data_IF_564972823872
#
_entry.id   IF_564972823872
#
_cell.length_a   1.000
_cell.length_b   1.000
_cell.length_c   1.000
_cell.angle_alpha   90.00
_cell.angle_beta   90.00
_cell.angle_gamma   90.00
#
_symmetry.space_group_name_H-M   'P 1'
#
loop_
_entity.id
_entity.type
_entity.pdbx_description
1 polymer ?
#
# COMPACT_ATOMS: atom_id res chain seq x y z
N UNK A 1 4.33 7.89 7.27
CA UNK A 1 4.23 6.14 7.28
C UNK A 1 5.37 5.32 7.45
N UNK A 2 6.52 6.07 7.15
CA UNK A 2 7.67 5.04 7.02
C UNK A 2 7.78 4.72 8.29
N UNK A 3 7.57 5.09 9.57
CA UNK A 3 8.10 5.22 10.91
C UNK A 3 7.11 4.17 11.46
N UNK A 4 5.57 3.75 10.81
CA UNK A 4 4.88 2.30 11.22
C UNK A 4 4.37 1.53 11.27
N UNK A 5 5.65 1.33 9.77
CA UNK A 5 5.78 -0.24 9.12
C UNK A 5 6.82 -0.87 10.39
N UNK A 6 7.40 -1.97 10.16
CA UNK A 6 7.79 -3.20 10.65
C UNK A 6 8.80 -2.67 10.19
N UNK A 7 10.20 -3.28 11.07
CA UNK A 7 11.40 -2.76 10.57
C UNK A 7 12.23 -3.93 9.80
N UNK A 8 11.75 -5.02 9.58
CA UNK A 8 12.17 -5.31 8.17
C UNK A 8 11.46 -5.07 6.77
N UNK A 9 10.74 -4.88 6.77
CA UNK A 9 9.80 -3.91 5.68
C UNK A 9 10.67 -2.24 5.32
N UNK A 10 10.98 -1.30 6.38
CA UNK A 10 11.73 -0.87 6.38
C UNK A 10 13.51 -0.21 6.06
N UNK A 11 13.43 -1.67 6.37
CA UNK A 11 15.02 -1.99 5.87
C UNK A 11 15.26 -2.65 4.13
N UNK A 12 14.24 -3.37 4.29
CA UNK A 12 13.58 -3.69 2.24
C UNK A 12 13.39 -2.84 1.94
N UNK A 13 12.91 -1.52 2.26
CA UNK A 13 12.47 -0.62 1.20
C UNK A 13 13.37 0.76 0.71
N UNK A 14 14.19 0.88 1.57
CA UNK A 14 15.46 1.11 1.70
C UNK A 14 16.50 0.82 0.66
N UNK A 15 16.70 -0.25 0.33
CA UNK A 15 17.90 -1.27 -0.97
C UNK A 15 17.46 -0.38 -2.07
N UNK A 16 16.17 -0.44 -2.82
CA UNK A 16 16.35 -0.08 -3.83
C UNK A 16 15.26 1.38 -4.39
N UNK A 17 14.59 1.96 -3.64
CA UNK A 17 14.30 3.32 -4.21
C UNK A 17 14.24 3.83 -2.22
N UNK A 18 14.63 5.50 -2.98
CA UNK A 18 13.81 6.47 -1.72
C UNK A 18 12.50 6.78 -2.00
N UNK A 19 11.62 6.70 -0.50
CA UNK A 19 9.84 6.83 -0.84
C UNK A 19 10.20 7.98 0.12
N UNK A 20 9.24 8.98 0.01
CA UNK A 20 8.87 10.29 1.08
C UNK A 20 7.72 9.76 2.17
N UNK A 21 8.73 9.25 3.26
CA UNK A 21 7.92 9.00 4.25
C UNK A 21 6.91 9.38 5.04
N UNK A 22 6.51 10.84 4.09
CA UNK A 22 5.11 11.39 4.73
C UNK A 22 4.05 11.32 3.89
N UNK A 23 4.74 11.12 2.59
CA UNK A 23 3.71 11.52 1.02
C UNK A 23 2.65 9.89 1.04
N UNK A 24 1.44 10.43 0.79
CA UNK A 24 -0.02 8.53 0.68
C UNK A 24 0.00 8.29 -0.64
N UNK A 25 0.92 8.97 -1.31
CA UNK A 25 1.65 8.73 -3.18
C UNK A 25 2.48 7.52 -2.89
N UNK A 26 3.42 7.74 -2.13
CA UNK A 26 4.28 6.80 -2.16
C UNK A 26 4.30 5.95 -1.28
N UNK A 27 3.19 6.10 -0.11
CA UNK A 27 3.00 4.69 0.72
C UNK A 27 2.12 3.64 -0.23
N UNK A 28 1.46 4.73 -1.15
CA UNK A 28 0.46 3.35 -1.98
C UNK A 28 1.56 2.30 -3.40
N UNK A 29 2.60 3.55 -3.78
CA UNK A 29 3.64 3.09 -4.54
C UNK A 29 4.15 1.85 -3.75
N UNK A 30 4.79 2.08 -2.47
CA UNK A 30 5.07 1.09 -1.49
C UNK A 30 4.60 -0.15 -1.63
N UNK A 31 2.98 0.23 -1.48
CA UNK A 31 2.09 -0.85 -1.15
C UNK A 31 2.21 -2.09 -2.80
N UNK A 32 2.27 -1.17 -4.00
CA UNK A 32 2.01 -1.86 -5.15
C UNK A 32 3.67 -2.46 -5.58
N UNK A 33 4.73 -1.90 -4.97
CA UNK A 33 5.36 -2.35 -5.53
C UNK A 33 6.09 -4.21 -4.45
N UNK A 34 5.68 -3.70 -3.09
CA UNK A 34 5.56 -5.26 -2.43
C UNK A 34 4.72 -6.13 -2.98
N UNK A 35 3.05 -6.01 -3.05
CA UNK A 35 2.81 -6.69 -3.99
C UNK A 35 3.14 -7.45 -5.08
N UNK A 36 3.56 -6.91 -6.06
CA UNK A 36 4.22 -7.28 -7.22
C UNK A 36 5.31 -7.88 -7.22
N UNK A 37 5.93 -7.61 -6.24
CA UNK A 37 7.27 -8.49 -6.26
C UNK A 37 7.14 -8.89 -5.18
N UNK A 38 5.85 -9.93 -4.43
CA UNK A 38 5.57 -10.57 -2.92
C UNK A 38 6.30 -11.66 -3.42
N UNK A 39 6.54 -12.63 -4.08
CA UNK A 39 7.45 -13.93 -4.22
C UNK A 39 8.59 -13.77 -3.91
N UNK A 40 9.65 -12.74 -4.42
CA UNK A 40 10.82 -12.20 -4.21
C UNK A 40 11.29 -11.51 -3.10
N UNK A 41 10.20 -11.13 -2.04
CA UNK A 41 10.42 -10.77 -0.88
C UNK A 41 11.42 -11.77 0.28
N UNK A 42 12.44 -11.48 1.24
CA UNK A 42 12.64 -11.97 2.08
C UNK A 42 11.84 -12.61 2.85
N UNK A 43 12.20 -13.84 3.65
CA UNK A 43 11.17 -14.62 4.17
C UNK A 43 10.71 -13.10 5.60
N UNK A 44 11.49 -13.21 6.07
CA UNK A 44 11.51 -12.20 7.38
C UNK A 44 10.24 -10.62 6.66
N UNK A 45 10.10 -10.59 5.12
CA UNK A 45 9.61 -9.58 4.71
C UNK A 45 8.18 -9.94 4.94
N UNK A 46 8.07 -11.38 4.22
CA UNK A 46 6.29 -11.92 3.80
C UNK A 46 5.98 -11.77 5.00
N UNK A 47 6.33 -12.86 5.99
CA UNK A 47 6.09 -13.32 7.34
C UNK A 47 5.31 -11.88 7.97
N UNK A 48 6.31 -10.70 7.65
CA UNK A 48 5.95 -9.46 8.75
C UNK A 48 4.66 -8.67 7.93
N UNK A 49 4.53 -9.18 6.58
CA UNK A 49 3.56 -8.58 5.58
C UNK A 49 1.89 -9.40 5.46
N UNK A 50 2.18 -10.47 5.93
CA UNK A 50 1.30 -11.39 5.82
C UNK A 50 1.03 -11.93 3.94
N UNK A 51 0.11 -13.15 3.79
CA UNK A 51 0.06 -13.99 2.95
C UNK A 51 -0.99 -12.74 2.05
N UNK A 52 -0.48 -12.87 0.61
CA UNK A 52 -1.76 -12.05 -0.12
C UNK A 52 -2.84 -12.77 -0.28
N UNK A 53 -3.99 -12.18 -0.56
CA UNK A 53 -4.38 -10.79 -0.82
C UNK A 53 -4.82 -9.95 1.11
N UNK A 54 -4.94 -11.09 1.79
CA UNK A 54 -6.25 -10.71 2.82
C UNK A 54 -5.27 -10.02 3.85
N UNK A 55 -4.39 -10.60 4.79
CA UNK A 55 -3.12 -10.54 5.35
C UNK A 55 -2.99 -9.10 4.95
N UNK A 56 -2.43 -9.23 4.08
CA UNK A 56 -1.21 -8.05 2.81
C UNK A 56 -2.26 -6.95 3.70
N UNK A 57 -3.27 -6.85 2.62
CA UNK A 57 -3.87 -5.34 3.02
C UNK A 57 -4.32 -5.34 4.35
N UNK A 58 -4.51 -6.19 5.83
CA UNK A 58 -5.20 -5.85 6.43
C UNK A 58 -3.95 -5.31 7.35
N UNK A 59 -2.44 -5.87 6.76
CA UNK A 59 -1.26 -5.07 7.89
C UNK A 59 -1.08 -3.47 7.37
N UNK A 60 -1.50 -2.94 6.23
CA UNK A 60 -1.48 -1.58 6.11
C UNK A 60 -2.54 -0.70 6.16
N UNK A 61 -4.18 -1.79 6.12
CA UNK A 61 -5.44 -1.44 6.97
C UNK A 61 -5.55 -1.06 8.29
N UNK A 62 -4.88 -2.18 8.87
CA UNK A 62 -4.54 -1.45 10.36
C UNK A 62 -3.76 -0.85 11.05
N UNK A 63 -2.32 -0.38 10.10
CA UNK A 63 -1.42 0.79 10.63
C UNK A 63 -1.76 2.17 10.30
N UNK A 64 -2.77 2.15 8.97
CA UNK A 64 -3.40 3.33 8.29
C UNK A 64 -4.85 3.52 8.02
N UNK A 65 -5.39 3.04 8.98
CA UNK A 65 -7.12 2.85 9.85
C UNK A 65 -7.93 4.24 8.26
N UNK A 66 -7.18 5.14 8.28
CA UNK A 66 -8.23 6.03 7.39
C UNK A 66 -7.20 5.87 5.78
N UNK A 67 -6.46 5.25 5.46
CA UNK A 67 -5.50 5.02 4.34
C UNK A 67 -6.41 4.86 3.33
N UNK A 68 -7.36 4.50 3.34
CA UNK A 68 -8.77 3.49 2.42
C UNK A 68 -9.85 4.71 2.11
N UNK A 69 -10.42 5.18 3.14
CA UNK A 69 -10.98 6.61 3.08
C UNK A 69 -10.56 7.70 2.66
N UNK A 70 -9.54 7.95 3.14
CA UNK A 70 -8.45 9.07 2.05
C UNK A 70 -8.25 8.97 0.65
N UNK A 71 -7.67 7.64 0.35
CA UNK A 71 -7.84 7.48 -1.41
C UNK A 71 -8.88 7.74 -1.99
N UNK A 72 -9.75 6.89 -1.53
CA UNK A 72 -11.20 7.14 -1.87
C UNK A 72 -11.76 8.35 -2.48
N UNK A 73 -12.10 9.23 -1.31
CA UNK A 73 -12.25 10.84 -1.13
C UNK A 73 -11.33 11.20 -2.35
N UNK A 74 -10.31 11.61 -2.15
CA UNK A 74 -8.88 11.94 -2.89
C UNK A 74 -8.90 11.37 -4.58
N UNK A 75 -9.00 10.26 -4.68
CA UNK A 75 -9.40 9.49 -6.31
C UNK A 75 -11.04 9.93 -6.63
N UNK A 76 -11.77 10.37 -5.73
CA UNK A 76 -12.99 10.65 -6.56
C UNK A 76 -13.25 11.28 -8.04
N UNK A 77 -11.80 12.33 -8.06
CA UNK A 77 -11.77 13.43 -9.43
C UNK A 77 -11.38 12.43 -10.59
N UNK A 78 -11.20 10.84 -10.78
CA UNK A 78 -10.79 10.09 -11.24
C UNK A 78 -12.31 9.20 -11.66
N UNK A 79 -13.07 9.33 -10.92
CA UNK A 79 -14.27 8.12 -11.17
C UNK A 79 -15.03 7.59 -12.27
N UNK A 80 -14.98 9.10 -13.32
CA UNK A 80 -15.57 8.98 -14.12
C UNK A 80 -14.60 7.85 -15.74
N UNK A 81 -13.25 7.79 -15.35
CA UNK A 81 -12.46 7.06 -15.50
C UNK A 81 -12.56 5.28 -15.74
N UNK A 82 -12.56 4.77 -17.16
CA UNK A 82 -12.82 3.37 -16.99
C UNK A 82 -12.71 2.45 -15.86
N UNK A 83 -11.12 2.76 -15.24
CA UNK A 83 -10.37 1.95 -14.49
C UNK A 83 -11.21 2.78 -13.17
N UNK A 84 -11.61 3.06 -13.02
CA UNK A 84 -11.98 3.42 -11.35
C UNK A 84 -13.34 3.19 -11.50
N UNK A 85 -15.00 2.91 -12.77
CA UNK A 85 -15.82 3.07 -12.62
C UNK A 85 -16.52 1.46 -11.72
N UNK A 86 -15.72 0.53 -11.59
CA UNK A 86 -16.41 -0.12 -10.38
C UNK A 86 -16.23 -0.26 -8.74
N UNK A 87 -15.27 1.06 -8.65
CA UNK A 87 -15.23 1.68 -7.26
C UNK A 87 -16.13 2.27 -6.66
N UNK A 88 -16.55 3.23 -7.60
CA UNK A 88 -17.86 4.42 -7.68
C UNK A 88 -19.03 4.25 -7.98
N UNK A 89 -20.36 5.06 -7.29
CA UNK A 89 -21.58 4.59 -8.01
C UNK A 89 -21.31 5.73 -9.08
N UNK A 90 -22.36 5.17 -9.92
CA UNK A 90 -22.73 6.03 -10.89
C UNK A 90 -22.84 7.22 -11.01
N UNK A 91 -22.15 8.37 -11.49
CA UNK A 91 -22.66 9.96 -11.49
C UNK A 91 -24.29 10.29 -11.74
#
# INVERSE_FOLDING_TARGET
WHKHISVPLQTDLRRFRTYKGTSVRDLLRALRNKKHHYRELPAEVRQALGHVPDSFVQYFTARFPRLLLHTYGAMRSCASESLFLPYYPPA
#
